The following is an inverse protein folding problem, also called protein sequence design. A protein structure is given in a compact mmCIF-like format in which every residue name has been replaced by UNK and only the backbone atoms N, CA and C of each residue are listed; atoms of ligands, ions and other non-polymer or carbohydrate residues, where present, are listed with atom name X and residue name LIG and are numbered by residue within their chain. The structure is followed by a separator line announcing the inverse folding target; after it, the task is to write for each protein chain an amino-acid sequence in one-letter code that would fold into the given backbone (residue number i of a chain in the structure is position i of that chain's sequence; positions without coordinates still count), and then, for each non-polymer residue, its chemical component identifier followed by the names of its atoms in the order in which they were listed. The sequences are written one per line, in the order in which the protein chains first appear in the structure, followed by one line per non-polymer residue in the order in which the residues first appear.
data_IF_765482538528
#
_entry.id   IF_765482538528
#
_cell.length_a   1.000
_cell.length_b   1.000
_cell.length_c   1.000
_cell.angle_alpha   90.00
_cell.angle_beta   90.00
_cell.angle_gamma   90.00
#
_symmetry.space_group_name_H-M   'P 1'
#
loop_
_entity.id
_entity.type
_entity.pdbx_description
1 polymer ?
#
# COMPACT_ATOMS: atom_id res chain seq x y z
N UNK A 1 48.28 18.24 -18.93
CA UNK A 1 46.72 18.62 -18.42
C UNK A 1 46.07 18.18 -17.21
N UNK A 2 46.32 19.33 -16.58
CA UNK A 2 45.59 18.87 -14.87
C UNK A 2 44.67 18.45 -15.00
N UNK A 3 43.83 17.47 -14.77
CA UNK A 3 42.34 17.64 -14.62
C UNK A 3 42.16 18.20 -13.00
N UNK A 4 41.03 19.04 -13.05
CA UNK A 4 40.69 19.45 -11.84
C UNK A 4 39.81 18.88 -11.00
N UNK A 5 40.36 18.88 -10.02
CA UNK A 5 39.69 17.71 -8.60
C UNK A 5 38.10 18.15 -8.27
N UNK A 6 37.81 19.19 -8.49
CA UNK A 6 36.67 19.98 -8.66
C UNK A 6 35.50 19.19 -9.28
N UNK A 7 35.09 17.98 -10.37
CA UNK A 7 34.58 17.39 -11.05
C UNK A 7 33.84 16.39 -9.96
N UNK A 8 34.40 15.70 -9.41
CA UNK A 8 33.83 14.18 -8.72
C UNK A 8 33.43 14.78 -7.85
N UNK A 9 33.05 16.06 -6.99
CA UNK A 9 31.96 16.25 -6.04
C UNK A 9 30.27 16.11 -6.55
N UNK A 10 30.55 16.72 -7.66
CA UNK A 10 29.14 17.07 -8.36
C UNK A 10 28.11 15.65 -8.74
N UNK A 11 29.22 14.35 -9.21
CA UNK A 11 28.26 13.29 -9.40
C UNK A 11 27.64 12.56 -8.20
N UNK A 12 28.50 12.58 -6.89
CA UNK A 12 27.59 12.04 -5.95
C UNK A 12 26.87 12.11 -5.35
N UNK A 13 25.99 13.41 -5.63
CA UNK A 13 24.36 14.10 -5.32
C UNK A 13 23.42 13.38 -5.79
N UNK A 14 23.31 12.86 -6.99
CA UNK A 14 22.53 12.26 -8.13
C UNK A 14 21.95 10.79 -7.80
N UNK A 15 22.36 10.17 -6.87
CA UNK A 15 22.31 8.47 -6.56
C UNK A 15 21.12 8.22 -5.97
N UNK A 16 20.39 8.89 -5.17
CA UNK A 16 19.05 9.26 -4.18
C UNK A 16 17.69 9.43 -4.20
N UNK A 17 17.28 9.90 -6.00
CA UNK A 17 15.85 9.56 -5.93
C UNK A 17 15.25 8.65 -6.85
N UNK A 18 15.56 7.27 -5.99
CA UNK A 18 14.23 6.32 -6.75
C UNK A 18 13.16 6.50 -5.50
N UNK A 19 12.12 6.99 -5.94
CA UNK A 19 10.65 7.02 -4.89
C UNK A 19 10.47 5.12 -5.01
N UNK A 20 11.30 4.29 -4.66
CA UNK A 20 10.87 2.71 -4.19
C UNK A 20 9.70 3.16 -3.45
N UNK A 21 8.54 3.07 -3.97
CA UNK A 21 7.23 3.17 -2.98
C UNK A 21 6.80 1.78 -2.31
N UNK A 22 7.43 1.90 -0.82
CA UNK A 22 7.64 1.30 -0.30
C UNK A 22 6.69 0.61 -0.08
N UNK A 23 6.10 -0.91 0.20
CA UNK A 23 5.41 -2.06 0.49
C UNK A 23 5.26 -1.46 1.86
N UNK A 24 3.95 -0.78 2.50
CA UNK A 24 4.04 -0.27 3.60
C UNK A 24 3.28 -1.49 4.98
N UNK A 25 2.44 -2.06 4.51
CA UNK A 25 1.50 -2.81 4.95
C UNK A 25 1.22 -4.28 4.01
N UNK A 26 2.00 -4.81 2.91
CA UNK A 26 1.97 -6.09 2.31
C UNK A 26 2.30 -7.27 3.59
N UNK A 27 3.14 -6.85 4.59
CA UNK A 27 3.00 -7.75 5.28
C UNK A 27 2.72 -7.23 6.81
N UNK A 28 1.61 -8.40 7.25
CA UNK A 28 0.91 -7.97 8.54
C UNK A 28 1.23 -8.96 9.67
N UNK A 29 0.77 -8.49 10.76
CA UNK A 29 0.61 -9.20 12.03
C UNK A 29 -0.46 -10.24 11.59
N UNK A 30 -1.16 -11.31 12.04
CA UNK A 30 -2.09 -12.10 12.18
C UNK A 30 -3.13 -11.86 12.44
N UNK A 31 -3.27 -10.48 13.54
CA UNK A 31 -4.25 -9.78 14.46
C UNK A 31 -5.25 -8.67 13.24
N UNK A 32 -3.74 -7.95 12.28
CA UNK A 32 -3.81 -6.99 11.64
C UNK A 32 -4.28 -7.66 10.42
N UNK A 33 -3.99 -8.83 9.87
CA UNK A 33 -4.85 -9.44 8.39
C UNK A 33 -6.03 -10.15 8.66
N UNK A 34 -6.67 -10.53 10.13
CA UNK A 34 -7.80 -11.17 10.34
C UNK A 34 -8.59 -9.30 10.42
N UNK A 35 -8.31 -8.09 10.90
CA UNK A 35 -8.86 -7.36 11.04
C UNK A 35 -9.54 -6.71 9.77
N UNK A 36 -8.01 -6.49 8.86
CA UNK A 36 -8.44 -6.33 7.69
C UNK A 36 -9.75 -7.15 6.63
N UNK A 37 -9.41 -8.64 6.85
CA UNK A 37 -10.78 -9.36 6.79
C UNK A 37 -12.01 -9.39 7.09
N UNK A 38 -12.11 -9.09 8.18
CA UNK A 38 -13.44 -9.15 9.08
C UNK A 38 -13.73 -7.76 8.68
N UNK A 39 -13.32 -6.84 8.80
CA UNK A 39 -13.39 -5.15 7.86
C UNK A 39 -14.06 -5.12 6.42
N UNK A 40 -13.23 -6.13 5.71
CA UNK A 40 -13.91 -5.92 4.55
C UNK A 40 -14.91 -7.34 3.63
N UNK A 41 -15.16 -8.14 5.14
CA UNK A 41 -16.23 -8.88 4.51
C UNK A 41 -17.09 -9.21 3.58
N UNK A 42 -17.58 -8.08 3.80
CA UNK A 42 -19.14 -7.50 3.06
C UNK A 42 -18.98 -7.01 1.93
N UNK A 43 -17.83 -6.43 1.56
CA UNK A 43 -17.73 -5.65 0.49
C UNK A 43 -17.43 -5.94 -0.99
N UNK A 44 -18.52 -5.45 -1.83
CA UNK A 44 -18.65 -6.27 -3.43
C UNK A 44 -17.09 -5.72 -4.01
N UNK A 45 -17.07 -4.70 -3.60
CA UNK A 45 -15.47 -3.73 -4.69
C UNK A 45 -14.49 -3.29 -3.61
N UNK A 46 -13.23 -3.06 -3.87
CA UNK A 46 -12.45 -2.25 -3.20
C UNK A 46 -11.43 -1.45 -4.60
N UNK A 47 -11.41 0.04 -3.72
CA UNK A 47 -10.20 0.91 -4.72
C UNK A 47 -9.44 0.21 -4.46
N UNK A 48 -8.21 0.67 -5.50
CA UNK A 48 -6.81 0.15 -5.46
C UNK A 48 -6.26 1.86 -5.89
N UNK A 49 -5.64 2.17 -4.93
CA UNK A 49 -4.51 3.57 -5.46
C UNK A 49 -3.32 3.90 -4.26
N UNK A 50 -2.44 4.25 -5.53
CA UNK A 50 -0.95 4.33 -4.74
C UNK A 50 -0.79 5.91 -5.68
N UNK A 51 -1.14 7.09 -4.35
CA UNK A 51 -0.62 8.39 -4.60
C UNK A 51 0.60 8.47 -4.90
N UNK A 52 1.50 8.12 -3.64
CA UNK A 52 3.27 8.24 -3.99
C UNK A 52 3.38 7.68 -5.65
N UNK A 53 2.73 6.67 -6.14
CA UNK A 53 3.46 5.90 -7.39
C UNK A 53 2.46 6.87 -8.55
N UNK A 54 1.55 7.97 -8.33
CA UNK A 54 1.33 8.65 -9.34
C UNK A 54 0.94 7.79 -10.06
N UNK A 55 -0.07 6.46 -9.62
CA UNK A 55 -1.39 5.64 -10.28
C UNK A 55 -2.75 6.44 -10.50
N UNK A 56 -2.99 5.85 -11.42
CA UNK A 56 -4.56 6.05 -11.18
C UNK A 56 -5.55 5.51 -10.17
N UNK A 57 -6.73 5.89 -9.29
CA UNK A 57 -7.04 4.39 -8.67
C UNK A 57 -8.38 3.81 -9.71
N UNK A 58 -8.10 2.43 -9.18
CA UNK A 58 -8.46 1.19 -9.59
C UNK A 58 -9.78 0.69 -9.27
N UNK A 59 -10.96 0.35 -9.47
CA UNK A 59 -11.86 -0.22 -8.42
C UNK A 59 -12.00 -1.85 -8.61
N UNK A 60 -11.60 -2.47 -7.88
CA UNK A 60 -11.49 -4.27 -7.85
C UNK A 60 -12.60 -4.50 -7.51
N UNK A 61 -12.83 -5.84 -8.04
CA UNK A 61 -14.15 -6.64 -7.84
C UNK A 61 -13.88 -7.78 -6.72
N UNK A 62 -14.60 -7.59 -6.09
CA UNK A 62 -14.33 -8.86 -5.17
C UNK A 62 -15.16 -10.02 -4.94
N UNK A 63 -14.25 -11.13 -5.40
CA UNK A 63 -14.84 -12.60 -5.69
C UNK A 63 -14.29 -13.37 -4.11
N UNK A 64 -13.06 -13.06 -4.14
CA UNK A 64 -12.76 -13.86 -2.34
C UNK A 64 -12.02 -13.20 -1.78
N UNK A 65 -12.08 -12.73 -0.16
CA UNK A 65 -11.10 -12.10 0.53
C UNK A 65 -10.60 -13.35 1.58
N UNK A 66 -9.35 -13.05 1.99
CA UNK A 66 -8.48 -14.05 2.32
C UNK A 66 -7.27 -13.40 3.26
N UNK A 67 -6.62 -14.06 4.17
CA UNK A 67 -5.38 -14.36 4.80
C UNK A 67 -4.21 -15.55 4.44
N UNK A 68 -2.82 -15.12 4.44
CA UNK A 68 -2.60 -16.22 4.40
C UNK A 68 -1.22 -16.20 5.12
N UNK A 69 -0.51 -17.29 5.95
CA UNK A 69 0.38 -17.12 6.81
C UNK A 69 2.02 -17.61 5.86
N UNK A 70 2.58 -16.83 6.30
CA UNK A 70 3.97 -17.10 5.59
C UNK A 70 4.89 -17.77 6.16
N UNK A 71 6.20 -18.41 5.26
CA UNK A 71 6.62 -18.98 6.27
C UNK A 71 7.44 -18.63 7.13
N UNK A 72 8.19 -17.14 7.17
CA UNK A 72 8.64 -16.01 7.77
C UNK A 72 7.54 -15.48 9.35
N UNK A 73 6.37 -16.25 8.93
CA UNK A 73 5.54 -16.23 9.83
C UNK A 73 4.17 -14.69 10.19
N UNK A 74 4.88 -13.98 9.51
CA UNK A 74 4.07 -12.91 8.99
C UNK A 74 2.57 -13.66 7.53
N UNK A 75 1.19 -12.42 8.11
CA UNK A 75 0.68 -12.94 7.17
C UNK A 75 0.49 -11.99 5.98
N UNK A 76 -0.63 -12.49 5.04
CA UNK A 76 -0.82 -11.25 3.93
C UNK A 76 -1.99 -11.38 3.93
N UNK A 77 -3.25 -10.49 3.32
CA UNK A 77 -4.19 -10.44 3.21
C UNK A 77 -4.47 -10.03 1.40
N UNK A 78 -5.58 -10.60 1.48
CA UNK A 78 -5.61 -11.79 -0.35
C UNK A 78 -6.68 -11.27 -0.87
N UNK A 79 -6.56 -10.74 -2.01
CA UNK A 79 -7.65 -10.19 -2.85
C UNK A 79 -7.71 -11.32 -3.95
N UNK A 80 -9.02 -11.82 -3.91
CA UNK A 80 -9.07 -12.99 -5.09
C UNK A 80 -7.83 -13.88 -5.27
N UNK A 81 -7.04 -14.28 -4.48
CA UNK A 81 -5.73 -15.10 -4.25
C UNK A 81 -4.92 -14.08 -4.77
N UNK A 82 -4.95 -12.96 -4.70
CA UNK A 82 -3.25 -12.11 -4.80
C UNK A 82 -3.46 -11.15 -3.63
N UNK A 83 -2.13 -11.09 -3.06
CA UNK A 83 -1.60 -10.25 -1.69
C UNK A 83 -1.95 -9.08 -2.30
N UNK A 84 -2.11 -8.10 -1.07
CA UNK A 84 -2.34 -6.46 -1.38
C UNK A 84 -1.46 -6.26 -0.03
N UNK A 85 -0.80 -4.73 -0.85
CA UNK A 85 -0.51 -3.92 0.83
C UNK A 85 -1.92 -2.82 0.81
N UNK A 86 -2.21 -3.05 2.27
CA UNK A 86 -3.24 -2.83 2.91
C UNK A 86 -3.12 -1.03 2.94
N UNK A 87 -2.38 -0.43 2.43
CA UNK A 87 -1.82 1.14 2.67
C UNK A 87 -2.64 1.67 1.12
N UNK A 88 -2.46 0.71 0.41
CA UNK A 88 -2.50 0.99 -1.42
C UNK A 88 -4.34 0.75 -1.48
N UNK A 89 -4.98 0.31 -0.57
CA UNK A 89 -6.38 -0.28 -0.46
C UNK A 89 -7.80 0.42 0.00
N UNK A 90 -8.88 1.09 -0.52
CA UNK A 90 -9.70 1.53 0.18
C UNK A 90 -11.17 0.85 -0.17
N UNK A 91 -11.82 0.66 1.05
CA UNK A 91 -13.38 0.19 0.94
C UNK A 91 -13.75 0.91 1.15
N UNK A 92 -15.37 0.98 0.45
CA UNK A 92 -16.52 2.00 0.76
C UNK A 92 -17.40 1.98 1.71
N UNK A 93 -18.01 3.10 2.17
CA UNK A 93 -18.44 3.20 3.67
C UNK A 93 -19.20 4.37 3.57
N UNK A 94 -20.17 4.66 4.32
CA UNK A 94 -20.66 5.81 4.36
C UNK A 94 -20.65 7.21 2.78
N UNK A 95 -20.43 6.55 2.05
CA UNK A 95 -20.86 7.27 0.57
C UNK A 95 -19.10 7.74 0.03
N UNK A 96 -17.91 7.13 0.96
CA UNK A 96 -17.18 7.35 0.49
C UNK A 96 -15.55 6.64 0.45
N UNK A 97 -14.44 6.10 0.19
CA UNK A 97 -14.28 5.84 0.44
C UNK A 97 -12.88 5.62 1.44
N UNK A 98 -12.28 4.78 2.09
CA UNK A 98 -11.24 5.29 3.22
C UNK A 98 -10.67 3.95 3.22
N UNK A 99 -9.16 4.40 3.54
CA UNK A 99 -8.01 4.05 3.66
C UNK A 99 -8.49 2.79 4.56
N UNK A 100 -7.85 1.37 4.14
CA UNK A 100 -7.89 -0.01 4.79
C UNK A 100 -6.81 0.16 5.88
N UNK A 101 -5.23 0.38 5.75
CA UNK A 101 -4.43 0.41 6.31
C UNK A 101 -5.09 1.48 7.87
N UNK A 102 -5.50 2.80 7.59
CA UNK A 102 -5.37 4.10 8.25
C UNK A 102 -6.48 3.57 9.10
N UNK A 103 -7.80 3.00 8.69
CA UNK A 103 -9.31 2.32 9.13
C UNK A 103 -8.28 1.70 10.33
N UNK A 104 -7.85 0.45 10.37
CA UNK A 104 -6.82 -0.37 11.08
C UNK A 104 -6.35 0.63 12.19
N UNK A 105 -5.95 1.88 12.11
CA UNK A 105 -5.05 2.48 13.03
C UNK A 105 -3.60 1.84 12.46
N UNK A 106 -3.45 1.89 11.22
CA UNK A 106 -2.11 1.64 10.95
C UNK A 106 -1.37 2.62 10.63
N UNK A 107 0.16 3.42 10.49
CA UNK A 107 0.37 4.65 10.79
C UNK A 107 0.69 4.49 8.64
N UNK A 108 0.38 5.10 7.82
CA UNK A 108 0.61 5.03 6.83
C UNK A 108 1.02 6.41 5.98
N UNK A 109 1.83 6.52 5.55
CA UNK A 109 2.70 7.78 4.89
C UNK A 109 2.27 7.94 3.31
N UNK A 110 2.23 9.38 2.68
CA UNK A 110 2.04 10.17 1.52
C UNK A 110 0.50 9.41 0.96
N UNK A 111 -0.38 8.96 1.77
CA UNK A 111 -1.10 8.60 1.40
C UNK A 111 -2.87 9.40 2.15
N UNK A 112 -3.84 9.27 1.24
CA UNK A 112 -4.79 10.45 1.54
C UNK A 112 -5.78 9.00 2.17
N UNK A 113 -6.25 9.78 4.08
CA UNK A 113 -7.44 8.79 4.69
C UNK A 113 -8.75 8.42 3.95
N UNK A 114 -9.18 9.70 3.29
CA UNK A 114 -10.67 9.25 2.14
C UNK A 114 -10.41 9.87 0.85
N UNK A 115 -10.79 9.12 0.07
CA UNK A 115 -10.93 9.65 -1.53
C UNK A 115 -12.29 9.74 -2.14
N UNK A 116 -12.62 10.80 -2.03
CA UNK A 116 -14.43 11.02 -2.52
C UNK A 116 -14.61 10.88 -3.65
N UNK A 117 -15.15 10.80 -4.71
CA UNK A 117 -15.68 10.06 -5.78
C UNK A 117 -15.61 11.49 -6.64
#
# INVERSE_FOLDING_TARGET
MKMNNNFFTIILFLFFSFSVSAEQWEWLLEEQAQAAVKLTSDTKSLLKYCKPCRGKPIELEVRQISMIKMRDGSYRFMLNGVPQDLAYLYYFTEGRWLNIAMALGLKTDGLDKVITK
#
